data_IF_888598540077
#
_entry.id   IF_888598540077
#
_cell.length_a   1.000
_cell.length_b   1.000
_cell.length_c   1.000
_cell.angle_alpha   90.00
_cell.angle_beta   90.00
_cell.angle_gamma   90.00
#
_symmetry.space_group_name_H-M   'P 1'
#
loop_
_entity.id
_entity.type
_entity.pdbx_description
1 polymer ?
#
# COMPACT_ATOMS: atom_id res chain seq x y z
N UNK A 1 23.92 14.95 19.84
CA UNK A 1 25.07 14.98 20.43
C UNK A 1 25.24 15.84 21.01
N UNK A 2 25.06 16.06 22.45
CA UNK A 2 25.98 17.36 23.44
C UNK A 2 27.57 17.51 23.74
N UNK A 3 27.91 18.02 22.66
CA UNK A 3 29.26 18.48 23.38
C UNK A 3 29.40 18.40 25.12
N UNK A 4 29.93 18.04 25.82
CA UNK A 4 30.21 18.50 26.99
C UNK A 4 30.80 19.65 27.77
N UNK A 5 31.81 19.81 26.85
CA UNK A 5 33.16 20.85 26.85
C UNK A 5 33.72 20.92 25.78
N UNK A 6 33.02 22.77 25.90
CA UNK A 6 33.16 24.20 25.48
C UNK A 6 34.06 24.49 26.11
N UNK A 7 35.51 24.16 26.15
CA UNK A 7 36.70 24.34 27.25
C UNK A 7 37.63 25.87 27.07
N UNK A 8 37.68 26.77 27.60
CA UNK A 8 38.72 27.66 27.32
C UNK A 8 40.03 27.53 27.43
N UNK A 9 40.42 26.83 26.27
CA UNK A 9 41.95 26.33 26.44
C UNK A 9 43.05 27.92 27.06
N UNK A 10 43.29 28.61 26.76
CA UNK A 10 43.66 29.61 26.88
C UNK A 10 43.09 30.77 27.18
N UNK A 11 44.04 32.02 28.31
CA UNK A 11 43.33 33.23 28.26
C UNK A 11 44.57 34.07 28.14
N UNK A 12 44.74 35.12 27.63
CA UNK A 12 45.32 36.24 27.24
C UNK A 12 45.12 37.63 27.53
N UNK A 13 45.77 38.40 28.96
CA UNK A 13 45.50 39.61 29.18
C UNK A 13 46.45 40.61 28.13
N UNK A 14 45.84 41.53 27.50
CA UNK A 14 46.81 42.52 27.04
C UNK A 14 46.35 43.72 27.43
N UNK A 15 47.18 44.66 27.79
CA UNK A 15 47.13 45.98 27.94
C UNK A 15 46.72 47.09 26.68
N UNK A 16 46.80 48.36 27.15
CA UNK A 16 46.22 49.34 25.54
C UNK A 16 47.46 49.05 24.70
N UNK A 17 48.83 48.87 25.16
CA UNK A 17 49.80 49.04 24.00
C UNK A 17 50.22 47.22 23.71
N UNK A 18 49.32 46.34 24.06
CA UNK A 18 49.32 45.44 23.16
C UNK A 18 50.43 44.28 23.83
N UNK A 19 50.71 44.40 24.86
CA UNK A 19 51.82 43.69 25.67
C UNK A 19 50.96 43.00 26.75
N UNK A 20 51.21 41.83 26.67
CA UNK A 20 51.07 40.58 27.61
C UNK A 20 51.02 40.52 29.19
N UNK A 21 49.81 41.44 30.00
CA UNK A 21 50.06 41.33 31.15
C UNK A 21 48.78 39.98 32.26
N UNK A 22 49.23 38.96 31.98
CA UNK A 22 48.44 37.89 31.76
C UNK A 22 48.61 37.36 33.41
N UNK A 23 50.29 37.41 33.28
CA UNK A 23 50.93 36.97 35.09
C UNK A 23 50.79 38.54 35.86
N UNK A 24 49.67 39.16 35.52
CA UNK A 24 49.27 40.30 36.40
C UNK A 24 48.55 40.13 36.89
N UNK A 25 47.42 39.27 36.75
CA UNK A 25 46.47 38.99 37.10
C UNK A 25 46.10 37.48 37.92
N UNK A 26 45.44 37.24 39.48
CA UNK A 26 45.84 36.51 39.77
C UNK A 26 44.23 35.82 39.86
N UNK A 27 43.40 35.31 39.90
CA UNK A 27 42.08 34.27 39.99
C UNK A 27 41.68 34.18 38.79
N UNK A 28 42.20 33.81 37.94
CA UNK A 28 41.82 33.24 36.25
C UNK A 28 40.81 32.33 36.64
N UNK A 29 39.35 32.64 36.20
CA UNK A 29 38.57 31.15 36.66
C UNK A 29 38.35 31.14 35.08
N UNK A 30 38.42 29.59 34.56
CA UNK A 30 38.11 29.30 33.59
C UNK A 30 36.80 28.57 34.03
N UNK A 31 35.17 28.89 33.32
CA UNK A 31 34.21 28.18 33.36
C UNK A 31 34.04 27.44 31.76
N UNK A 32 33.73 26.29 31.84
CA UNK A 32 33.19 25.66 30.29
C UNK A 32 31.94 25.59 30.35
N UNK A 33 31.75 26.33 28.92
CA UNK A 33 30.42 26.51 28.47
C UNK A 33 29.64 25.06 27.95
N UNK A 34 28.70 24.97 27.48
CA UNK A 34 27.63 23.96 26.63
C UNK A 34 27.38 24.24 25.44
N UNK A 35 27.90 23.44 24.58
CA UNK A 35 27.47 23.33 23.03
C UNK A 35 26.79 22.26 22.89
N UNK A 36 25.37 22.85 22.31
CA UNK A 36 24.24 22.04 22.32
C UNK A 36 23.64 21.88 20.50
N UNK A 37 23.88 20.76 19.89
CA UNK A 37 23.56 20.44 18.80
C UNK A 37 22.57 19.80 18.87
N UNK A 38 21.01 20.70 18.39
CA UNK A 38 19.66 20.09 18.31
C UNK A 38 19.47 19.67 16.85
N UNK A 39 17.88 18.48 16.72
CA UNK A 39 17.49 18.00 15.73
C UNK A 39 16.79 19.04 14.87
N UNK A 40 16.82 19.01 14.02
CA UNK A 40 15.99 19.66 12.91
C UNK A 40 14.24 19.43 13.26
N UNK A 41 14.01 21.02 13.66
CA UNK A 41 12.42 20.73 14.75
C UNK A 41 11.55 20.57 13.43
N UNK A 42 11.66 20.83 12.13
CA UNK A 42 10.61 20.50 11.20
C UNK A 42 10.13 18.86 10.94
N UNK A 43 8.84 18.57 11.51
CA UNK A 43 9.42 17.09 11.36
C UNK A 43 8.68 16.31 9.97
N UNK A 44 9.47 15.18 9.79
CA UNK A 44 9.42 14.24 8.64
C UNK A 44 8.05 13.63 8.51
N UNK A 45 7.19 14.21 7.59
CA UNK A 45 6.12 12.90 7.57
C UNK A 45 5.81 12.22 5.92
N UNK A 46 5.85 11.40 6.37
CA UNK A 46 6.01 9.88 4.99
C UNK A 46 4.35 9.75 4.86
N UNK A 47 4.22 9.52 3.43
CA UNK A 47 2.79 9.39 3.10
C UNK A 47 2.78 8.30 2.14
N UNK A 48 2.35 7.05 2.36
CA UNK A 48 2.33 5.76 1.58
C UNK A 48 1.53 6.23 0.52
N UNK A 49 1.67 5.56 -0.96
CA UNK A 49 0.79 5.61 -1.82
C UNK A 49 -0.28 5.03 -1.97
N UNK A 50 -1.26 5.85 -2.75
CA UNK A 50 -2.91 4.90 -2.68
C UNK A 50 -2.67 4.08 -4.21
N UNK A 51 -3.90 3.73 -4.38
CA UNK A 51 -3.40 2.53 -5.71
C UNK A 51 -5.13 1.98 -5.93
N UNK A 52 -5.64 1.83 -6.58
CA UNK A 52 -6.95 1.09 -7.77
C UNK A 52 -6.66 0.07 -8.69
N UNK A 53 -6.97 -0.81 -8.80
CA UNK A 53 -7.41 -1.36 -9.48
C UNK A 53 -8.53 -2.24 -9.61
N UNK A 54 -9.19 -2.72 -10.78
CA UNK A 54 -10.41 -3.64 -11.29
C UNK A 54 -9.64 -5.47 -11.03
N UNK A 55 -10.72 -6.38 -10.19
CA UNK A 55 -10.32 -7.43 -10.17
C UNK A 55 -9.81 -8.71 -10.92
N UNK A 56 -8.42 -8.79 -11.15
CA UNK A 56 -7.97 -9.46 -12.29
C UNK A 56 -7.21 -10.84 -11.72
N UNK A 57 -7.61 -11.06 -10.34
CA UNK A 57 -6.80 -12.49 -9.83
C UNK A 57 -5.70 -12.48 -9.34
N UNK A 58 -4.95 -10.83 -9.66
CA UNK A 58 -3.70 -10.58 -9.22
C UNK A 58 -3.44 -9.98 -8.63
N UNK A 59 -2.42 -9.92 -7.18
CA UNK A 59 -2.38 -9.10 -5.77
C UNK A 59 -2.06 -7.43 -6.55
N UNK A 60 -2.62 -6.24 -5.73
CA UNK A 60 -1.93 -4.97 -6.14
C UNK A 60 -1.50 -4.84 -4.73
N UNK A 61 -0.38 -4.14 -4.92
CA UNK A 61 0.60 -3.49 -3.95
C UNK A 61 0.98 -1.99 -4.73
N UNK A 62 1.30 -1.59 -3.47
CA UNK A 62 2.19 0.47 -4.18
C UNK A 62 3.21 0.55 -2.82
N UNK A 63 4.64 0.58 -3.31
CA UNK A 63 5.70 0.77 -2.96
C UNK A 63 6.33 1.88 -3.29
N UNK A 64 5.28 3.37 -3.69
CA UNK A 64 5.80 4.56 -3.36
C UNK A 64 5.35 5.38 -2.67
N UNK A 65 5.70 6.25 -2.08
CA UNK A 65 5.46 7.42 -1.38
C UNK A 65 6.00 8.81 -1.66
N UNK A 66 5.43 9.91 -0.90
CA UNK A 66 5.85 11.13 -0.80
C UNK A 66 6.32 11.67 1.07
N UNK A 67 7.28 12.66 0.53
CA UNK A 67 7.61 13.25 2.46
C UNK A 67 7.49 14.32 1.90
N UNK A 68 7.64 15.29 3.53
CA UNK A 68 7.54 16.70 3.72
C UNK A 68 8.95 17.03 2.93
N UNK A 69 8.41 17.96 1.91
CA UNK A 69 9.33 19.01 1.32
C UNK A 69 10.17 19.76 2.28
N UNK A 70 11.91 19.80 1.77
CA UNK A 70 12.72 20.63 2.09
C UNK A 70 12.90 20.50 3.43
N UNK A 71 12.66 18.82 4.68
CA UNK A 71 13.68 19.26 5.25
C UNK A 71 14.68 18.22 5.64
N UNK A 72 15.16 17.54 4.64
CA UNK A 72 16.15 16.79 3.88
C UNK A 72 16.93 17.75 3.85
N UNK A 73 18.40 17.60 4.52
CA UNK A 73 19.72 18.52 4.14
C UNK A 73 20.49 17.67 3.12
N UNK A 74 21.36 18.54 1.83
CA UNK A 74 21.71 17.88 0.68
C UNK A 74 22.94 16.62 1.55
N UNK A 75 22.35 15.42 0.59
CA UNK A 75 22.85 14.23 0.85
C UNK A 75 22.85 13.34 1.58
N UNK A 76 21.53 13.99 2.70
CA UNK A 76 20.52 12.84 2.89
C UNK A 76 19.57 12.56 2.42
N UNK A 77 19.36 10.80 2.71
CA UNK A 77 18.10 9.94 2.29
C UNK A 77 17.69 9.37 2.73
N UNK A 78 15.93 9.10 2.54
CA UNK A 78 15.25 8.23 3.04
C UNK A 78 15.28 7.01 2.71
N UNK A 79 14.91 6.22 4.24
CA UNK A 79 15.22 4.67 3.88
C UNK A 79 13.51 4.09 4.64
N UNK A 80 12.69 4.06 3.29
CA UNK A 80 10.95 4.03 3.77
C UNK A 80 10.61 2.63 3.25
N UNK A 81 10.19 1.98 4.04
CA UNK A 81 9.40 0.65 4.09
C UNK A 81 7.70 0.77 4.31
N UNK A 82 7.37 0.09 2.82
CA UNK A 82 5.63 -0.01 3.38
C UNK A 82 5.80 -1.26 2.61
N UNK A 83 4.80 -1.41 3.64
CA UNK A 83 3.63 -3.43 3.49
C UNK A 83 2.02 -2.87 3.16
N UNK A 84 1.89 -3.27 2.55
CA UNK A 84 0.59 -3.78 1.89
C UNK A 84 -0.32 -4.21 0.48
N UNK A 85 -0.97 -5.06 0.90
CA UNK A 85 -1.61 -5.99 -0.22
C UNK A 85 -2.26 -5.71 -0.30
N UNK A 86 -3.40 -5.79 -1.75
CA UNK A 86 -4.98 -6.27 -1.85
C UNK A 86 -4.96 -7.35 -3.11
N UNK A 87 -6.11 -8.12 -2.39
CA UNK A 87 -6.04 -9.13 -3.79
C UNK A 87 -7.79 -9.59 -3.94
N UNK A 88 -8.46 -9.33 -3.45
CA UNK A 88 -9.77 -9.81 -3.61
C UNK A 88 -10.69 -8.17 -3.34
N UNK A 89 -11.79 -8.56 -4.05
CA UNK A 89 -12.37 -7.01 -3.80
C UNK A 89 -12.84 -6.33 -2.45
N UNK A 90 -12.31 -5.21 -2.31
CA UNK A 90 -12.32 -5.15 -0.39
C UNK A 90 -11.05 -3.49 -0.84
N UNK A 91 -11.20 -2.96 0.25
CA UNK A 91 -9.88 -2.32 0.47
C UNK A 91 -8.91 -2.69 2.05
N UNK A 92 -7.65 -2.17 1.68
CA UNK A 92 -6.48 -2.40 2.34
C UNK A 92 -6.04 -1.37 3.20
N UNK A 93 -4.75 -1.34 4.10
CA UNK A 93 -4.20 -0.54 4.27
C UNK A 93 -2.47 -0.81 3.36
N UNK A 94 -2.28 0.35 2.72
CA UNK A 94 -0.56 0.64 2.61
C UNK A 94 0.01 1.26 3.48
N UNK A 95 0.86 0.68 4.80
CA UNK A 95 1.44 1.06 5.73
C UNK A 95 2.91 1.31 5.38
N UNK A 96 3.13 2.52 6.35
CA UNK A 96 4.32 2.87 6.58
C UNK A 96 4.66 2.60 7.84
N UNK A 97 5.34 0.92 7.79
CA UNK A 97 6.53 0.84 8.65
C UNK A 97 7.39 0.53 8.83
N UNK A 98 8.40 1.42 8.35
CA UNK A 98 9.44 1.73 8.99
C UNK A 98 10.13 2.92 7.73
N UNK A 99 10.87 4.56 8.65
CA UNK A 99 11.35 4.99 7.88
C UNK A 99 12.53 5.68 8.74
N UNK A 100 14.08 5.89 8.18
CA UNK A 100 15.15 6.11 8.29
C UNK A 100 15.72 7.40 7.71
N UNK A 101 16.30 8.02 7.93
CA UNK A 101 17.28 8.94 7.19
C UNK A 101 18.58 8.70 7.43
N UNK A 102 19.20 8.58 6.51
CA UNK A 102 20.72 7.87 6.02
C UNK A 102 21.33 8.84 5.66
N UNK A 103 23.10 8.80 5.39
CA UNK A 103 23.72 9.71 5.19
C UNK A 103 24.84 8.40 5.03
N UNK A 104 25.38 8.55 3.80
CA UNK A 104 26.51 7.46 3.65
C UNK A 104 26.17 6.21 4.00
N UNK A 105 25.60 5.27 4.12
CA UNK A 105 25.16 4.53 4.86
C UNK A 105 24.89 4.36 6.41
N UNK A 106 24.90 5.40 7.19
CA UNK A 106 24.87 5.46 8.25
C UNK A 106 23.50 6.11 8.64
N UNK A 107 22.89 5.43 9.53
CA UNK A 107 21.67 5.87 10.30
C UNK A 107 21.53 7.15 11.06
N UNK A 108 21.39 8.04 10.74
CA UNK A 108 21.21 9.93 11.51
C UNK A 108 20.20 10.30 11.62
N UNK A 109 18.73 9.09 11.59
CA UNK A 109 17.57 9.45 12.09
C UNK A 109 17.26 10.15 13.41
N UNK A 110 18.11 10.12 14.44
CA UNK A 110 18.20 11.08 15.60
C UNK A 110 18.73 12.41 15.44
N UNK A 111 19.30 12.62 14.33
CA UNK A 111 18.70 14.22 13.63
C UNK A 111 17.79 15.12 13.35
N UNK A 112 16.46 14.06 12.99
CA UNK A 112 15.44 14.95 12.48
C UNK A 112 14.48 14.57 13.62
N UNK A 113 13.35 15.43 13.40
CA UNK A 113 12.30 14.88 14.54
C UNK A 113 11.40 14.50 13.11
N UNK A 114 10.84 13.02 13.47
CA UNK A 114 10.08 12.23 13.01
C UNK A 114 8.30 12.79 13.47
N UNK A 115 7.68 12.93 12.13
CA UNK A 115 6.21 13.35 13.01
C UNK A 115 5.09 11.89 12.37
N UNK A 116 3.95 12.00 12.65
CA UNK A 116 2.68 10.83 12.27
C UNK A 116 2.95 10.77 10.82
N UNK A 117 3.14 9.29 10.39
CA UNK A 117 3.11 9.32 9.08
C UNK A 117 1.97 8.59 8.72
N UNK A 118 1.32 8.80 7.50
CA UNK A 118 0.19 8.32 7.02
C UNK A 118 0.73 7.74 5.59
N UNK A 119 -0.84 6.68 5.86
CA UNK A 119 -1.28 5.61 5.26
C UNK A 119 -1.51 5.64 4.18
N UNK A 120 -1.49 5.02 2.97
CA UNK A 120 -2.07 4.80 1.72
C UNK A 120 -3.20 3.55 1.89
N UNK A 121 -3.99 3.71 0.71
CA UNK A 121 -5.01 2.53 0.58
C UNK A 121 -4.98 1.80 -0.73
N UNK A 122 -4.84 0.49 -0.47
CA UNK A 122 -4.84 -0.34 -1.83
C UNK A 122 -6.66 -0.65 -2.05
N UNK A 123 -7.29 -0.52 -3.22
CA UNK A 123 -8.68 -0.77 -3.45
C UNK A 123 -8.39 -1.83 -4.38
N UNK A 124 -9.36 -3.15 -4.91
CA UNK A 124 -9.32 -3.83 -5.76
C UNK A 124 -11.25 -3.59 -5.83
N UNK A 125 -11.35 -3.12 -6.89
CA UNK A 125 -12.86 -3.10 -7.17
C UNK A 125 -13.49 -4.04 -7.92
N UNK A 126 -14.51 -4.63 -7.79
CA UNK A 126 -15.38 -5.85 -8.95
C UNK A 126 -14.98 -5.31 -10.79
N UNK A 127 -14.41 -6.53 -11.17
CA UNK A 127 -13.95 -6.69 -12.62
C UNK A 127 -15.90 -6.75 -13.59
N UNK A 128 -16.32 -5.78 -13.73
CA UNK A 128 -16.84 -6.15 -14.79
C UNK A 128 -17.18 -7.37 -16.04
N UNK A 129 -17.79 -8.45 -15.33
CA UNK A 129 -17.80 -9.23 -16.34
C UNK A 129 -19.13 -9.04 -17.34
N UNK A 130 -19.05 -9.14 -18.86
CA UNK A 130 -20.05 -9.68 -19.47
C UNK A 130 -20.36 -11.27 -20.00
N UNK A 131 -20.77 -11.63 -19.19
CA UNK A 131 -21.02 -12.72 -19.53
C UNK A 131 -22.06 -13.23 -20.48
N UNK A 132 -21.51 -14.01 -21.70
CA UNK A 132 -22.40 -14.00 -23.37
C UNK A 132 -22.15 -15.72 -23.20
N UNK A 133 -23.15 -15.88 -23.56
CA UNK A 133 -23.48 -17.83 -24.00
C UNK A 133 -24.82 -17.01 -25.48
N UNK A 134 -24.37 -18.43 -26.55
CA UNK A 134 -24.60 -18.06 -27.37
C UNK A 134 -25.91 -18.95 -27.48
N UNK A 135 -26.96 -19.20 -28.54
CA UNK A 135 -27.72 -20.06 -27.86
C UNK A 135 -27.84 -21.40 -28.22
N UNK A 136 -28.50 -22.00 -27.24
CA UNK A 136 -28.27 -23.66 -26.83
C UNK A 136 -29.54 -25.06 -27.03
N UNK A 137 -29.24 -25.22 -27.80
CA UNK A 137 -30.11 -26.14 -28.49
C UNK A 137 -30.34 -27.68 -28.15
N UNK A 138 -31.25 -28.17 -26.99
CA UNK A 138 -31.75 -29.51 -26.98
C UNK A 138 -32.77 -30.31 -27.71
N UNK A 139 -32.65 -31.76 -27.78
CA UNK A 139 -33.72 -32.00 -28.46
C UNK A 139 -34.58 -32.41 -27.11
N UNK A 140 -36.14 -32.47 -27.38
CA UNK A 140 -37.06 -33.24 -26.90
C UNK A 140 -36.84 -34.26 -26.19
N UNK A 141 -37.09 -34.77 -25.12
CA UNK A 141 -36.83 -35.77 -24.30
C UNK A 141 -34.71 -35.63 -23.96
N UNK A 142 -34.67 -35.34 -24.35
CA UNK A 142 -33.38 -35.01 -24.96
C UNK A 142 -32.56 -34.00 -22.93
N UNK A 143 -30.98 -34.32 -22.63
CA UNK A 143 -30.31 -33.33 -21.61
C UNK A 143 -29.35 -32.86 -22.15
N UNK A 144 -28.81 -31.25 -21.31
CA UNK A 144 -27.55 -30.56 -21.77
C UNK A 144 -27.63 -30.55 -20.39
N UNK A 145 -25.52 -30.75 -20.31
CA UNK A 145 -24.87 -30.96 -19.19
C UNK A 145 -24.84 -28.96 -18.44
N UNK A 146 -24.80 -29.32 -17.44
CA UNK A 146 -24.20 -27.89 -16.68
C UNK A 146 -22.97 -27.60 -17.59
N UNK A 147 -22.14 -28.76 -17.29
CA UNK A 147 -20.51 -28.54 -17.48
C UNK A 147 -20.10 -28.10 -19.25
N UNK A 148 -21.36 -28.71 -19.85
CA UNK A 148 -21.12 -28.07 -21.45
C UNK A 148 -21.58 -26.50 -21.92
N UNK A 149 -22.66 -26.16 -20.63
CA UNK A 149 -23.25 -24.89 -20.59
C UNK A 149 -22.31 -24.28 -19.84
N UNK A 150 -21.42 -24.51 -19.09
CA UNK A 150 -20.01 -23.64 -18.65
C UNK A 150 -19.00 -23.25 -19.27
N UNK A 151 -18.88 -24.47 -20.41
CA UNK A 151 -17.90 -23.75 -20.99
C UNK A 151 -18.45 -23.25 -22.38
N UNK A 152 -19.42 -23.29 -22.61
CA UNK A 152 -20.06 -22.17 -23.57
C UNK A 152 -20.21 -20.79 -23.25
N UNK A 153 -20.12 -20.38 -22.19
CA UNK A 153 -19.71 -19.17 -21.97
C UNK A 153 -18.76 -18.70 -22.37
N UNK A 154 -18.32 -17.26 -22.33
CA UNK A 154 -17.57 -16.18 -22.48
C UNK A 154 -17.67 -15.48 -21.61
N UNK A 155 -16.27 -14.94 -21.24
CA UNK A 155 -15.97 -13.48 -20.45
C UNK A 155 -16.08 -14.37 -18.62
N UNK A 156 -15.98 -15.48 -18.68
CA UNK A 156 -16.00 -16.18 -17.42
C UNK A 156 -14.47 -16.40 -17.33
N UNK A 157 -14.12 -16.04 -15.92
CA UNK A 157 -12.70 -16.04 -14.79
C UNK A 157 -13.22 -16.90 -13.64
N UNK A 158 -14.12 -17.70 -13.38
CA UNK A 158 -14.59 -18.47 -12.26
C UNK A 158 -15.51 -19.03 -12.51
N UNK A 159 -16.46 -19.49 -11.13
CA UNK A 159 -17.09 -20.47 -11.07
C UNK A 159 -18.76 -19.73 -11.72
N UNK A 160 -19.58 -20.22 -12.24
CA UNK A 160 -20.92 -19.49 -12.61
C UNK A 160 -21.90 -20.85 -12.22
N UNK A 161 -23.45 -20.05 -11.93
CA UNK A 161 -24.22 -20.86 -11.90
C UNK A 161 -25.39 -20.88 -13.70
N UNK A 162 -26.04 -21.76 -13.33
CA UNK A 162 -27.24 -21.23 -14.12
C UNK A 162 -28.56 -21.54 -13.50
N UNK A 163 -29.83 -19.85 -13.76
CA UNK A 163 -30.93 -21.02 -13.10
C UNK A 163 -32.11 -20.53 -14.19
N UNK A 164 -33.22 -21.30 -14.75
CA UNK A 164 -34.26 -21.40 -14.96
C UNK A 164 -34.90 -19.79 -14.76
N UNK A 165 -35.08 -18.82 -15.74
CA UNK A 165 -35.82 -17.35 -15.24
C UNK A 165 -37.20 -17.60 -15.70
N UNK A 166 -37.58 -18.21 -17.18
CA UNK A 166 -38.74 -18.71 -17.56
C UNK A 166 -38.53 -19.91 -18.74
N UNK A 167 -39.55 -20.17 -18.89
CA UNK A 167 -40.17 -21.30 -19.41
C UNK A 167 -40.80 -22.37 -18.90
N UNK A 168 -41.23 -23.27 -18.91
CA UNK A 168 -41.38 -24.83 -18.45
C UNK A 168 -40.63 -26.38 -19.26
N UNK A 169 -40.10 -25.99 -20.58
CA UNK A 169 -39.82 -26.57 -21.40
C UNK A 169 -38.53 -27.79 -21.04
N UNK A 170 -37.69 -26.74 -19.61
CA UNK A 170 -36.64 -27.24 -19.02
C UNK A 170 -36.94 -27.56 -17.92
N UNK A 171 -36.22 -28.52 -17.00
CA UNK A 171 -36.19 -28.84 -15.85
C UNK A 171 -34.89 -29.31 -15.25
N UNK A 172 -34.21 -29.02 -14.02
CA UNK A 172 -32.78 -29.26 -13.54
C UNK A 172 -32.92 -30.45 -12.88
N UNK A 173 -32.13 -31.37 -13.22
CA UNK A 173 -31.64 -32.59 -12.43
C UNK A 173 -30.55 -32.21 -11.95
N UNK A 174 -30.75 -32.29 -10.34
CA UNK A 174 -29.58 -31.91 -9.54
C UNK A 174 -28.74 -33.40 -9.35
N UNK A 175 -29.41 -34.75 -9.58
CA UNK A 175 -28.55 -35.82 -9.35
C UNK A 175 -27.65 -35.95 -10.47
N UNK A 176 -27.66 -35.74 -11.74
CA UNK A 176 -26.94 -35.82 -13.21
C UNK A 176 -26.24 -34.11 -13.18
N UNK A 177 -26.83 -33.41 -12.76
CA UNK A 177 -26.01 -31.71 -12.75
C UNK A 177 -26.52 -31.62 -14.23
N UNK A 178 -27.80 -31.58 -14.87
CA UNK A 178 -28.15 -31.47 -16.31
C UNK A 178 -29.65 -30.62 -16.32
N UNK A 179 -29.74 -30.05 -17.33
CA UNK A 179 -30.91 -29.54 -17.69
C UNK A 179 -31.68 -30.49 -18.89
N UNK A 180 -33.14 -31.18 -18.02
CA UNK A 180 -33.57 -32.02 -19.38
C UNK A 180 -34.34 -31.30 -19.96
N UNK A 181 -35.02 -31.76 -21.16
CA UNK A 181 -35.86 -31.55 -21.68
C UNK A 181 -37.66 -31.86 -21.75
N UNK A 182 -38.25 -31.78 -21.43
CA UNK A 182 -39.58 -32.11 -21.27
C UNK A 182 -39.92 -32.65 -22.88
N UNK A 183 -41.64 -33.53 -23.35
CA UNK A 183 -41.86 -33.64 -24.45
C UNK A 183 -42.02 -32.73 -25.47
N UNK A 184 -42.31 -31.58 -24.87
CA UNK A 184 -43.15 -30.40 -25.85
C UNK A 184 -41.99 -29.33 -26.09
N UNK A 185 -41.88 -28.81 -27.14
CA UNK A 185 -40.71 -28.06 -27.26
C UNK A 185 -40.67 -26.57 -27.12
N UNK A 186 -40.22 -25.50 -26.89
CA UNK A 186 -40.31 -24.16 -26.62
C UNK A 186 -39.11 -23.77 -25.63
N UNK A 187 -39.14 -22.24 -25.66
CA UNK A 187 -38.00 -21.64 -25.47
C UNK A 187 -37.93 -21.46 -23.76
N UNK A 188 -36.43 -21.60 -23.60
CA UNK A 188 -36.54 -21.62 -22.20
C UNK A 188 -35.37 -20.01 -21.64
N UNK A 189 -35.34 -19.29 -20.94
CA UNK A 189 -34.33 -17.86 -21.12
C UNK A 189 -34.13 -18.41 -19.42
N UNK A 190 -32.72 -18.52 -19.45
CA UNK A 190 -31.67 -19.28 -18.47
C UNK A 190 -31.04 -17.81 -17.78
N UNK A 191 -30.98 -17.30 -16.75
CA UNK A 191 -29.91 -16.45 -16.10
C UNK A 191 -28.85 -17.45 -16.11
N UNK A 192 -27.63 -16.36 -16.09
CA UNK A 192 -26.12 -17.46 -15.86
C UNK A 192 -25.82 -15.86 -15.00
N UNK A 193 -25.51 -16.75 -13.41
CA UNK A 193 -24.49 -15.76 -12.99
C UNK A 193 -23.07 -16.20 -12.82
N UNK A 194 -21.98 -15.31 -12.43
CA UNK A 194 -20.91 -15.83 -11.26
C UNK A 194 -21.22 -15.77 -10.35
N UNK A 195 -20.52 -16.81 -9.46
CA UNK A 195 -20.58 -17.18 -8.18
C UNK A 195 -19.09 -16.74 -7.16
N UNK A 196 -19.52 -15.90 -6.38
CA UNK A 196 -18.38 -15.32 -5.47
C UNK A 196 -17.97 -16.69 -4.80
N UNK A 197 -16.14 -16.82 -4.71
CA UNK A 197 -15.43 -17.48 -3.96
C UNK A 197 -15.73 -17.08 -2.94
#
# INVERSE_FOLDING_TARGET
TSLENNTIEKITITNAEGVDVTNCYSNKVKAAGKLTVNPISTPIVVTAGSDTKEYDGTELTKNTYTNTDGVLLPGDMLEVTITGSQKFVGTSSNTVSNVKVMRNGEDITSNYTMGTHVNGVLEVTSAEQPLAIADQYVKVNGSISKGYLEQSVTGNVGNIDFTIKSGTALTYDNINDEFVAGATAGDVVMTVTAVKE
#
